data_IF_847992862712
#
_entry.id   IF_847992862712
#
_cell.length_a   1.000
_cell.length_b   1.000
_cell.length_c   1.000
_cell.angle_alpha   90.00
_cell.angle_beta   90.00
_cell.angle_gamma   90.00
#
_symmetry.space_group_name_H-M   'P 1'
#
loop_
_entity.id
_entity.type
_entity.pdbx_description
1 polymer ?
#
# COMPACT_ATOMS: atom_id res chain seq x y z
N UNK A 1 28.87 -1.40 8.34
CA UNK A 1 28.35 -1.72 9.14
C UNK A 1 27.18 -2.53 9.02
N UNK A 2 26.97 -3.63 9.06
CA UNK A 2 25.90 -4.72 8.95
C UNK A 2 24.94 -4.83 9.73
N UNK A 3 23.72 -4.39 9.57
CA UNK A 3 22.58 -4.67 10.16
C UNK A 3 22.52 -5.88 10.99
N UNK A 4 22.99 -6.38 11.79
CA UNK A 4 22.86 -7.75 12.46
C UNK A 4 21.50 -7.41 13.70
N UNK A 5 20.17 -7.29 12.64
CA UNK A 5 19.18 -7.33 13.74
C UNK A 5 18.22 -8.33 12.55
N UNK A 6 18.24 -9.41 12.34
CA UNK A 6 17.58 -10.13 12.25
C UNK A 6 16.77 -10.84 13.36
N UNK A 7 15.56 -10.20 13.41
CA UNK A 7 14.55 -10.18 14.79
C UNK A 7 14.74 -11.66 14.57
N UNK A 8 15.05 -12.61 16.07
CA UNK A 8 14.88 -14.20 16.28
C UNK A 8 13.27 -14.33 16.08
N UNK A 9 13.11 -15.87 14.80
CA UNK A 9 12.43 -16.49 14.76
C UNK A 9 11.15 -16.48 15.92
N UNK A 10 9.60 -16.27 15.70
CA UNK A 10 8.84 -16.11 16.83
C UNK A 10 9.13 -17.19 17.93
N UNK A 11 9.31 -18.57 17.66
CA UNK A 11 9.36 -19.54 18.35
C UNK A 11 10.91 -19.64 19.28
N UNK A 12 11.84 -18.76 18.38
CA UNK A 12 13.31 -18.94 19.12
C UNK A 12 13.39 -17.64 20.01
N UNK A 13 12.42 -16.45 20.41
CA UNK A 13 12.15 -15.30 21.11
C UNK A 13 11.55 -15.82 22.18
N UNK A 14 10.60 -16.73 22.00
CA UNK A 14 9.36 -17.18 23.02
C UNK A 14 10.10 -18.49 23.76
N UNK A 15 11.20 -19.03 23.02
CA UNK A 15 12.32 -20.05 24.04
C UNK A 15 13.17 -19.55 25.11
N UNK A 16 13.66 -18.39 24.41
CA UNK A 16 14.83 -17.61 25.22
C UNK A 16 14.25 -17.03 26.61
N UNK A 17 12.63 -16.68 26.04
CA UNK A 17 11.71 -15.96 27.04
C UNK A 17 11.79 -16.62 28.51
N UNK A 18 11.66 -18.27 27.76
CA UNK A 18 10.97 -19.18 28.96
C UNK A 18 12.43 -19.46 29.69
N UNK A 19 13.21 -19.56 28.74
CA UNK A 19 14.56 -20.21 29.37
C UNK A 19 15.21 -19.54 30.39
N UNK A 20 15.28 -17.90 29.94
CA UNK A 20 14.87 -17.12 31.49
C UNK A 20 14.14 -17.02 32.30
N UNK A 21 13.26 -17.03 31.91
CA UNK A 21 12.36 -17.27 33.31
C UNK A 21 12.53 -18.50 34.53
N UNK A 22 12.68 -19.61 33.93
CA UNK A 22 13.30 -20.90 34.47
C UNK A 22 14.24 -21.08 35.09
N UNK A 23 15.27 -20.17 34.08
CA UNK A 23 16.86 -19.59 34.82
C UNK A 23 17.05 -18.86 36.16
N UNK A 24 15.90 -18.13 36.12
CA UNK A 24 15.84 -17.27 37.01
C UNK A 24 15.18 -17.91 38.76
N UNK A 25 13.93 -18.60 37.82
CA UNK A 25 13.14 -19.36 39.10
C UNK A 25 14.00 -19.73 40.04
N UNK A 26 15.34 -21.00 39.24
CA UNK A 26 15.72 -21.94 39.67
C UNK A 26 17.00 -21.55 40.54
N UNK A 27 17.45 -19.93 40.07
CA UNK A 27 18.37 -19.30 41.27
C UNK A 27 18.14 -19.18 42.19
N UNK A 28 16.98 -18.30 41.97
CA UNK A 28 15.99 -18.10 43.03
C UNK A 28 15.85 -18.72 44.35
N UNK A 29 14.95 -20.44 43.75
CA UNK A 29 14.99 -21.51 44.21
C UNK A 29 16.20 -21.94 45.55
N UNK A 30 17.14 -22.15 44.56
CA UNK A 30 18.22 -22.47 45.14
C UNK A 30 18.93 -21.56 46.73
N UNK A 31 18.80 -20.19 46.42
CA UNK A 31 19.12 -19.13 46.95
C UNK A 31 18.25 -19.90 47.86
N UNK A 32 16.86 -19.74 48.19
CA UNK A 32 15.90 -19.32 49.26
C UNK A 32 16.24 -21.00 50.16
N UNK A 33 16.56 -21.69 49.58
CA UNK A 33 16.64 -23.12 49.90
C UNK A 33 18.05 -23.18 50.72
N UNK A 34 18.97 -22.11 50.62
CA UNK A 34 20.08 -22.21 51.42
C UNK A 34 19.88 -21.39 52.39
N UNK A 35 19.08 -20.31 52.86
CA UNK A 35 18.62 -19.20 53.33
C UNK A 35 17.87 -18.77 54.33
N UNK A 36 16.53 -19.79 53.89
CA UNK A 36 15.60 -19.52 54.17
C UNK A 36 14.56 -20.91 54.65
N UNK A 37 15.31 -21.88 53.71
CA UNK A 37 14.59 -23.52 54.17
C UNK A 37 13.03 -22.99 53.90
N UNK A 38 12.22 -22.66 53.65
CA UNK A 38 11.03 -22.40 52.74
C UNK A 38 10.94 -23.36 51.57
N UNK A 39 10.06 -24.09 51.16
CA UNK A 39 9.99 -25.26 50.11
C UNK A 39 8.27 -24.69 49.56
N UNK A 40 7.59 -23.91 50.76
CA UNK A 40 6.35 -23.61 50.19
C UNK A 40 6.67 -21.89 49.16
N UNK A 41 7.42 -21.44 49.58
CA UNK A 41 7.70 -19.90 48.93
C UNK A 41 8.09 -20.23 47.12
N UNK A 42 9.50 -21.40 47.71
CA UNK A 42 10.04 -21.55 46.35
C UNK A 42 9.43 -22.47 45.27
N UNK A 43 8.33 -23.14 45.75
CA UNK A 43 7.53 -23.63 45.19
C UNK A 43 6.30 -23.03 44.04
N UNK A 44 5.87 -21.48 44.96
CA UNK A 44 4.87 -20.68 44.54
C UNK A 44 5.29 -20.21 43.52
N UNK A 45 6.83 -19.24 44.08
CA UNK A 45 7.28 -18.91 43.37
C UNK A 45 7.92 -19.41 41.37
N UNK A 46 7.74 -20.72 41.32
CA UNK A 46 7.60 -21.56 39.97
C UNK A 46 6.35 -21.42 39.47
N UNK A 47 5.40 -21.37 40.46
CA UNK A 47 3.72 -21.44 39.88
C UNK A 47 3.76 -20.10 39.14
N UNK A 48 3.95 -19.06 39.85
CA UNK A 48 4.18 -17.62 39.65
C UNK A 48 4.49 -17.22 38.29
N UNK A 49 6.28 -17.83 38.11
CA UNK A 49 6.78 -17.74 36.77
C UNK A 49 6.48 -18.74 35.63
N UNK A 50 5.66 -19.77 35.94
CA UNK A 50 4.98 -20.00 34.72
C UNK A 50 3.43 -19.56 33.89
N UNK A 51 2.42 -18.70 35.03
CA UNK A 51 1.78 -18.01 34.93
C UNK A 51 2.59 -16.40 34.17
N UNK A 52 3.09 -15.76 34.97
CA UNK A 52 4.14 -15.01 33.84
C UNK A 52 4.64 -15.28 32.68
N UNK A 53 4.56 -16.50 32.19
CA UNK A 53 5.61 -16.79 30.82
C UNK A 53 4.43 -16.92 30.04
N UNK A 54 2.52 -17.78 30.44
CA UNK A 54 1.78 -17.46 30.49
C UNK A 54 1.25 -16.48 29.37
N UNK A 55 1.46 -15.20 30.16
CA UNK A 55 0.77 -14.03 29.92
C UNK A 55 1.70 -13.43 28.57
N UNK A 56 2.96 -13.62 29.13
CA UNK A 56 4.19 -12.88 27.86
C UNK A 56 4.03 -13.45 26.99
N UNK A 57 3.49 -15.18 26.89
CA UNK A 57 3.40 -15.30 25.35
C UNK A 57 2.35 -15.53 24.94
N UNK A 58 0.91 -14.78 25.60
CA UNK A 58 -0.45 -14.44 25.02
C UNK A 58 -0.02 -13.17 24.35
N UNK A 59 0.72 -12.10 25.30
CA UNK A 59 0.79 -10.78 24.45
C UNK A 59 1.61 -10.77 23.38
N UNK A 60 2.89 -11.71 23.02
CA UNK A 60 3.79 -11.73 22.11
C UNK A 60 2.63 -12.69 21.06
N UNK A 61 1.98 -13.54 21.02
CA UNK A 61 0.92 -13.99 19.91
C UNK A 61 0.10 -13.43 19.75
N UNK A 62 -0.55 -12.76 20.60
CA UNK A 62 -1.46 -11.04 19.81
C UNK A 62 -0.42 -10.21 19.23
N UNK A 63 0.39 -9.75 19.54
CA UNK A 63 1.01 -8.50 18.63
C UNK A 63 1.49 -9.66 17.35
N UNK A 64 1.82 -10.66 17.36
CA UNK A 64 2.59 -11.57 15.75
C UNK A 64 0.65 -11.36 14.66
N UNK A 65 0.41 -11.96 15.67
CA UNK A 65 -0.83 -12.17 14.83
C UNK A 65 -1.98 -10.63 14.56
N UNK A 66 -1.80 -10.00 15.34
CA UNK A 66 -2.09 -8.45 14.51
C UNK A 66 -1.02 -7.92 13.79
N UNK A 67 -0.03 -8.08 13.89
CA UNK A 67 0.88 -7.58 12.68
C UNK A 67 0.40 -8.49 10.87
N UNK A 68 0.25 -9.90 11.30
CA UNK A 68 -0.12 -10.59 10.68
C UNK A 68 -1.72 -10.25 9.73
N UNK A 69 -2.60 -9.84 10.85
CA UNK A 69 -3.72 -9.69 10.11
C UNK A 69 -3.92 -8.21 9.08
N UNK A 70 -3.06 -7.03 9.91
CA UNK A 70 -2.52 -5.92 9.40
C UNK A 70 -1.76 -6.08 8.06
N UNK A 71 -1.30 -7.50 7.84
CA UNK A 71 -0.29 -7.60 6.96
C UNK A 71 -1.62 -8.17 5.63
N UNK A 72 -2.30 -8.67 6.01
CA UNK A 72 -3.59 -9.31 5.49
C UNK A 72 -4.17 -8.20 4.49
N UNK A 73 -5.14 -7.45 5.59
CA UNK A 73 -5.81 -6.22 5.46
C UNK A 73 -5.28 -5.64 4.55
N UNK A 74 -4.20 -5.14 4.26
CA UNK A 74 -2.90 -4.70 3.56
C UNK A 74 -3.28 -4.95 2.22
N UNK A 75 -3.02 -6.38 2.47
CA UNK A 75 -2.88 -7.18 0.99
C UNK A 75 -4.14 -6.95 -0.05
N UNK A 76 -5.32 -7.34 1.46
CA UNK A 76 -6.52 -7.24 0.49
C UNK A 76 -7.00 -5.02 -0.13
N UNK A 77 -5.97 -4.82 0.48
CA UNK A 77 -6.71 -3.32 -0.25
C UNK A 77 -5.75 -3.06 -1.65
N UNK A 78 -4.43 -3.19 -1.41
CA UNK A 78 -3.51 -3.64 -2.45
C UNK A 78 -4.25 -3.76 -3.75
N UNK A 79 -5.04 -5.00 -3.61
CA UNK A 79 -5.35 -6.06 -4.59
C UNK A 79 -6.64 -5.52 -5.12
N UNK A 80 -7.34 -4.71 -4.08
CA UNK A 80 -8.69 -4.07 -5.21
C UNK A 80 -8.21 -2.57 -5.19
N UNK A 81 -7.06 -1.76 -4.92
CA UNK A 81 -6.42 -0.31 -5.68
C UNK A 81 -5.73 -1.15 -7.16
N UNK A 82 -5.20 -2.42 -7.07
CA UNK A 82 -4.67 -2.91 -8.47
C UNK A 82 -5.74 -2.95 -9.20
N UNK A 83 -6.95 -3.83 -8.88
CA UNK A 83 -8.03 -3.91 -9.86
C UNK A 83 -8.91 -2.17 -10.18
N UNK A 84 -8.78 -1.38 -9.48
CA UNK A 84 -9.22 0.24 -9.74
C UNK A 84 -8.18 0.16 -11.25
N UNK A 85 -6.87 0.39 -10.40
CA UNK A 85 -5.88 0.56 -11.98
C UNK A 85 -6.06 0.08 -12.73
N UNK A 86 -5.94 -1.37 -12.88
CA UNK A 86 -6.59 -1.88 -14.54
C UNK A 86 -7.41 -1.23 -15.03
N UNK A 87 -8.60 -1.07 -14.51
CA UNK A 87 -9.98 -0.35 -14.93
C UNK A 87 -10.11 0.94 -15.20
N UNK A 88 -9.47 1.68 -14.68
CA UNK A 88 -9.12 3.22 -15.32
C UNK A 88 -8.30 3.17 -16.56
N UNK A 89 -6.99 2.18 -16.56
CA UNK A 89 -6.48 1.77 -17.65
C UNK A 89 -7.40 1.13 -18.67
N UNK A 90 -8.36 0.51 -18.59
CA UNK A 90 -9.01 -0.30 -19.98
C UNK A 90 -9.93 1.37 -20.24
N UNK A 91 -10.45 2.27 -19.00
CA UNK A 91 -11.33 3.37 -19.94
C UNK A 91 -10.13 4.27 -20.64
N UNK A 92 -8.94 4.98 -19.31
CA UNK A 92 -7.75 5.45 -20.43
C UNK A 92 -7.48 4.85 -22.09
N UNK A 93 -7.68 3.20 -21.77
CA UNK A 93 -6.79 3.52 -23.50
C UNK A 93 -8.29 2.81 -24.27
N UNK A 94 -9.19 2.94 -23.99
CA UNK A 94 -10.36 2.80 -24.45
C UNK A 94 -10.25 4.54 -25.54
N UNK A 95 -10.75 5.01 -24.81
CA UNK A 95 -10.32 6.92 -24.84
C UNK A 95 -9.55 7.09 -25.43
N UNK A 96 -8.16 6.80 -25.16
CA UNK A 96 -7.38 6.67 -26.29
C UNK A 96 -7.53 6.24 -27.94
N UNK A 97 -7.98 5.01 -27.90
CA UNK A 97 -8.15 4.36 -29.32
C UNK A 97 -9.66 5.40 -30.04
N UNK A 98 -10.81 5.44 -29.06
CA UNK A 98 -11.68 6.73 -29.54
C UNK A 98 -11.03 8.01 -30.35
N UNK A 99 -9.81 8.33 -30.05
CA UNK A 99 -9.09 9.22 -30.40
C UNK A 99 -8.77 9.24 -31.49
N UNK A 100 -7.81 8.08 -31.22
CA UNK A 100 -6.76 7.90 -32.29
C UNK A 100 -7.32 7.23 -33.48
N UNK A 101 -8.27 6.43 -33.29
CA UNK A 101 -8.99 5.75 -34.57
C UNK A 101 -9.58 7.10 -35.24
N UNK A 102 -10.08 8.58 -35.26
CA UNK A 102 -10.69 9.17 -35.49
C UNK A 102 -9.61 10.48 -35.95
N UNK A 103 -8.80 10.34 -36.30
CA UNK A 103 -7.85 11.04 -36.91
C UNK A 103 -7.72 11.12 -38.26
N UNK A 104 -7.94 12.24 -39.85
CA UNK A 104 -8.19 13.86 -38.97
C UNK A 104 -9.44 14.07 -38.39
N UNK A 105 -9.90 14.63 -37.09
CA UNK A 105 -10.24 16.08 -36.89
C UNK A 105 -11.50 16.12 -37.89
N UNK A 106 -13.17 15.30 -37.81
CA UNK A 106 -14.39 16.09 -37.69
C UNK A 106 -14.95 15.44 -36.84
N UNK A 107 -15.18 14.45 -36.32
CA UNK A 107 -16.25 14.22 -35.31
C UNK A 107 -15.82 13.26 -33.56
N UNK A 108 -14.91 13.90 -32.95
CA UNK A 108 -14.77 13.61 -31.75
C UNK A 108 -15.95 14.12 -31.24
N UNK A 109 -17.10 13.05 -30.71
CA UNK A 109 -18.34 13.40 -30.22
C UNK A 109 -18.30 13.84 -28.90
N UNK A 110 -19.45 14.69 -28.78
CA UNK A 110 -19.91 15.09 -27.34
C UNK A 110 -19.58 13.73 -25.77
N UNK A 111 -20.27 12.91 -26.47
CA UNK A 111 -20.10 11.76 -25.69
C UNK A 111 -18.48 11.12 -25.39
N UNK A 112 -17.76 11.03 -26.21
CA UNK A 112 -16.12 10.53 -25.78
C UNK A 112 -15.57 11.66 -25.13
N UNK A 113 -15.88 12.92 -25.30
CA UNK A 113 -15.09 14.21 -24.23
C UNK A 113 -16.28 13.75 -22.86
N UNK A 114 -17.74 13.55 -22.66
CA UNK A 114 -17.85 13.05 -21.09
C UNK A 114 -16.97 12.42 -20.70
N UNK A 115 -16.22 11.25 -21.25
CA UNK A 115 -15.71 10.46 -20.34
C UNK A 115 -14.39 11.34 -19.94
N UNK A 116 -13.51 12.64 -20.42
CA UNK A 116 -12.57 12.95 -19.55
C UNK A 116 -13.21 13.65 -17.96
N UNK A 117 -14.03 13.94 -18.03
CA UNK A 117 -14.23 14.26 -16.71
C UNK A 117 -14.56 12.80 -15.41
N UNK A 118 -14.96 12.07 -15.68
CA UNK A 118 -15.05 10.68 -15.19
C UNK A 118 -14.15 10.30 -14.94
N UNK A 119 -13.05 9.98 -16.03
CA UNK A 119 -11.61 10.43 -16.01
C UNK A 119 -11.35 10.37 -14.34
N UNK A 120 -10.87 11.65 -14.39
CA UNK A 120 -10.64 12.97 -13.70
C UNK A 120 -11.38 12.31 -12.09
N UNK A 121 -12.74 12.30 -11.94
CA UNK A 121 -13.01 12.05 -10.83
C UNK A 121 -12.39 10.50 -10.44
N UNK A 122 -12.20 9.51 -11.25
CA UNK A 122 -11.87 8.19 -10.98
C UNK A 122 -10.55 7.92 -10.37
N UNK A 123 -9.68 8.66 -11.06
CA UNK A 123 -8.18 9.30 -10.58
C UNK A 123 -8.20 10.05 -9.36
N UNK A 124 -9.17 10.67 -8.92
CA UNK A 124 -9.19 11.32 -7.56
C UNK A 124 -9.89 10.65 -6.29
N UNK A 125 -10.52 9.60 -6.80
CA UNK A 125 -11.46 8.42 -5.76
C UNK A 125 -9.97 7.58 -5.66
N UNK A 126 -9.14 7.16 -6.73
CA UNK A 126 -8.33 6.35 -6.96
C UNK A 126 -7.28 7.11 -5.89
N UNK A 127 -6.71 8.26 -6.21
CA UNK A 127 -6.03 8.49 -5.10
C UNK A 127 -6.12 8.79 -3.72
N UNK A 128 -7.66 9.09 -3.26
CA UNK A 128 -8.37 8.77 -1.90
C UNK A 128 -7.85 7.50 -1.35
N UNK A 129 -8.52 6.41 -2.20
CA UNK A 129 -7.93 5.15 -2.22
C UNK A 129 -6.21 4.95 -1.55
N UNK A 130 -5.51 5.24 -2.08
CA UNK A 130 -4.08 5.19 -2.09
C UNK A 130 -3.48 6.24 -1.26
N UNK A 131 -3.81 6.98 -0.59
CA UNK A 131 -3.70 7.88 0.03
C UNK A 131 -3.47 6.86 1.62
N UNK A 132 -4.55 6.01 1.76
CA UNK A 132 -5.03 5.24 2.90
C UNK A 132 -3.36 4.58 3.29
N UNK A 133 -2.58 3.66 2.28
CA UNK A 133 -1.74 2.74 2.67
C UNK A 133 -0.35 4.12 2.48
N UNK A 134 -0.77 5.28 1.73
CA UNK A 134 0.36 5.77 2.16
C UNK A 134 0.39 6.62 3.85
N UNK A 135 -0.40 6.67 4.37
CA UNK A 135 -0.86 7.15 5.33
C UNK A 135 0.04 5.70 6.55
N UNK A 136 -0.55 4.71 6.18
CA UNK A 136 -0.44 3.56 6.89
C UNK A 136 0.99 3.06 6.88
N UNK A 137 1.65 3.11 5.69
CA UNK A 137 3.31 2.86 5.48
C UNK A 137 4.01 3.84 5.39
N UNK A 138 3.75 4.60 5.12
CA UNK A 138 4.69 6.08 5.36
C UNK A 138 5.69 5.88 3.87
N UNK A 139 5.11 5.52 2.33
CA UNK A 139 5.77 4.80 1.64
C UNK A 139 6.35 6.53 0.43
N UNK A 140 7.43 6.09 0.60
CA UNK A 140 7.70 7.73 -0.05
C UNK A 140 7.47 7.68 -1.55
N UNK A 141 7.35 6.67 -2.40
CA UNK A 141 6.90 6.54 -3.99
C UNK A 141 5.75 6.72 -3.85
N UNK A 142 4.82 6.57 -3.07
CA UNK A 142 3.44 6.23 -3.09
C UNK A 142 2.91 7.79 -2.82
N UNK A 143 3.60 8.25 -2.37
CA UNK A 143 3.34 9.43 -1.88
C UNK A 143 3.65 10.79 -2.76
N UNK A 144 4.72 10.09 -3.63
CA UNK A 144 5.17 10.74 -5.01
C UNK A 144 4.17 10.83 -5.65
N UNK A 145 3.47 9.70 -5.88
CA UNK A 145 2.18 9.44 -7.22
C UNK A 145 1.05 10.13 -7.03
N UNK A 146 1.08 9.92 -5.53
CA UNK A 146 -0.58 10.66 -4.83
C UNK A 146 -0.36 12.28 -5.40
N UNK A 147 1.04 12.78 -5.72
CA UNK A 147 1.15 14.29 -5.66
C UNK A 147 0.64 14.09 -7.36
N UNK A 148 1.52 13.18 -8.20
CA UNK A 148 1.22 12.90 -9.22
C UNK A 148 0.03 13.00 -10.19
N UNK A 149 -0.71 12.63 -9.35
CA UNK A 149 -2.13 12.00 -9.70
C UNK A 149 -3.15 13.54 -10.11
N UNK A 150 -2.42 14.97 -8.90
CA UNK A 150 -3.20 15.85 -9.53
C UNK A 150 -2.54 16.23 -10.77
N UNK A 151 -1.32 16.23 -11.14
CA UNK A 151 -0.45 16.46 -12.47
C UNK A 151 -1.57 16.00 -14.07
N UNK A 152 -1.88 14.77 -13.41
CA UNK A 152 -2.64 14.13 -14.29
C UNK A 152 -3.91 14.64 -14.77
N UNK A 153 -4.40 15.19 -13.80
CA UNK A 153 -5.87 15.50 -13.86
C UNK A 153 -5.93 16.71 -14.24
N UNK A 154 -4.81 17.75 -14.11
CA UNK A 154 -4.27 19.04 -14.66
C UNK A 154 -4.07 18.56 -15.90
N UNK A 155 -3.88 17.86 -16.32
CA UNK A 155 -2.99 17.72 -17.89
C UNK A 155 -4.41 16.44 -18.80
N UNK A 156 -5.11 16.05 -17.92
CA UNK A 156 -6.57 15.52 -18.79
C UNK A 156 -7.29 17.21 -19.08
N UNK A 157 -7.45 17.66 -17.92
CA UNK A 157 -8.17 18.89 -17.89
C UNK A 157 -7.80 20.17 -19.19
N UNK A 158 -6.36 20.12 -19.20
CA UNK A 158 -5.51 20.79 -20.53
C UNK A 158 -6.16 20.33 -21.88
N UNK A 159 -6.31 19.12 -21.50
CA UNK A 159 -6.64 18.29 -23.03
C UNK A 159 -8.30 18.60 -23.88
N UNK A 160 -9.04 18.76 -22.28
CA UNK A 160 -10.66 19.08 -22.29
C UNK A 160 -10.93 20.62 -23.22
N UNK A 161 -9.51 21.15 -22.10
CA UNK A 161 -10.00 22.45 -22.92
C UNK A 161 -9.44 23.30 -24.36
N UNK A 162 -8.82 22.44 -24.67
CA UNK A 162 -8.16 23.24 -25.94
C UNK A 162 -9.00 22.07 -26.75
N UNK A 163 -9.82 21.45 -26.73
CA UNK A 163 -10.79 20.17 -27.46
C UNK A 163 -11.72 21.33 -27.53
N UNK A 164 -12.42 22.10 -26.76
CA UNK A 164 -13.40 22.97 -26.48
C UNK A 164 -12.91 24.74 -27.01
N UNK A 165 -11.99 24.65 -27.61
CA UNK A 165 -11.55 25.81 -28.01
C UNK A 165 -11.35 25.71 -29.88
N UNK A 166 -11.37 24.68 -29.96
CA UNK A 166 -10.91 24.03 -31.41
C UNK A 166 -11.92 23.63 -32.24
N UNK A 167 -13.62 23.39 -31.76
CA UNK A 167 -14.61 22.51 -32.09
C UNK A 167 -15.61 24.66 -32.62
N UNK A 168 -14.79 25.65 -32.01
CA UNK A 168 -15.41 26.85 -33.11
C UNK A 168 -14.66 26.40 -34.61
N UNK A 169 -13.54 26.18 -34.36
CA UNK A 169 -12.56 26.19 -35.79
C UNK A 169 -12.53 24.93 -36.51
N UNK A 170 -13.78 24.32 -36.98
CA UNK A 170 -13.90 23.07 -37.27
C UNK A 170 -13.20 22.32 -38.50
N UNK A 171 -12.18 23.14 -39.00
CA UNK A 171 -11.53 23.16 -40.06
C UNK A 171 -9.99 23.09 -39.82
N UNK A 172 -9.30 22.82 -38.83
CA UNK A 172 -7.67 22.73 -38.40
C UNK A 172 -7.24 21.75 -37.71
N UNK A 173 -6.71 20.90 -38.63
CA UNK A 173 -5.47 19.92 -37.61
C UNK A 173 -5.07 20.90 -36.63
N UNK A 174 -4.58 20.38 -35.71
CA UNK A 174 -4.89 20.76 -34.09
C UNK A 174 -3.49 19.83 -33.75
N UNK A 175 -2.20 19.70 -34.11
CA UNK A 175 -1.29 19.11 -33.93
C UNK A 175 -0.43 19.17 -32.11
N UNK A 176 -0.92 20.30 -31.26
CA UNK A 176 -1.15 20.79 -30.42
C UNK A 176 -1.95 19.96 -29.32
N UNK A 177 -3.40 19.97 -29.43
CA UNK A 177 -4.00 18.81 -29.06
C UNK A 177 -3.38 17.56 -29.20
N UNK A 178 -3.10 16.72 -30.24
CA UNK A 178 -2.56 15.65 -30.35
C UNK A 178 -1.23 15.37 -29.57
N UNK A 179 -0.44 16.54 -29.78
CA UNK A 179 0.35 16.09 -28.50
C UNK A 179 0.59 15.97 -27.14
N UNK A 180 -0.39 16.85 -26.49
CA UNK A 180 -1.15 16.83 -25.75
C UNK A 180 -2.02 15.00 -25.22
N UNK A 181 -2.71 14.99 -25.60
CA UNK A 181 -3.36 13.79 -25.65
C UNK A 181 -2.18 12.89 -25.83
N UNK A 182 -0.94 12.78 -26.24
CA UNK A 182 -0.05 11.35 -26.36
C UNK A 182 0.28 11.72 -25.27
N UNK A 183 0.92 12.54 -24.98
CA UNK A 183 1.28 13.02 -23.30
C UNK A 183 1.03 12.72 -22.32
N UNK A 184 -0.52 12.63 -22.21
CA UNK A 184 -1.14 12.49 -21.01
C UNK A 184 -1.33 10.91 -21.02
N UNK A 185 -1.48 10.35 -22.29
CA UNK A 185 -1.41 8.53 -22.29
C UNK A 185 0.35 8.29 -21.50
N UNK A 186 0.99 8.71 -22.41
CA UNK A 186 2.36 8.33 -22.07
C UNK A 186 2.77 7.96 -20.29
N UNK A 187 2.52 9.26 -19.98
CA UNK A 187 2.54 10.41 -18.13
C UNK A 187 1.44 8.94 -17.10
N UNK A 188 0.45 8.82 -17.89
CA UNK A 188 -0.30 7.77 -17.31
C UNK A 188 0.12 6.56 -17.82
N UNK A 189 0.33 5.82 -17.94
CA UNK A 189 1.31 4.47 -18.34
C UNK A 189 2.32 4.55 -17.50
N UNK A 190 2.99 5.54 -17.36
CA UNK A 190 4.53 5.59 -16.43
C UNK A 190 3.77 5.70 -15.46
N UNK A 191 3.01 6.21 -14.96
CA UNK A 191 2.28 6.60 -13.28
C UNK A 191 1.91 4.64 -12.97
N UNK A 192 1.40 4.83 -13.75
CA UNK A 192 0.46 3.03 -13.85
C UNK A 192 1.89 2.00 -13.41
N UNK A 193 2.71 1.99 -13.98
CA UNK A 193 3.67 1.01 -13.72
C UNK A 193 4.50 1.41 -12.53
N UNK A 194 5.03 2.65 -11.92
CA UNK A 194 5.01 2.68 -11.09
C UNK A 194 4.65 1.99 -9.61
N UNK A 195 3.08 2.55 -9.55
CA UNK A 195 2.04 2.11 -8.72
C UNK A 195 1.85 0.48 -8.70
N UNK A 196 1.62 0.32 -10.31
CA UNK A 196 1.72 -1.44 -9.98
C UNK A 196 2.51 -2.28 -9.41
N UNK A 197 4.05 -1.78 -9.38
CA UNK A 197 4.77 -2.32 -8.71
C UNK A 197 4.72 -2.50 -7.49
N UNK A 198 5.16 -1.20 -6.82
CA UNK A 198 4.42 -0.75 -5.15
C UNK A 198 3.09 -1.94 -4.78
N UNK A 199 1.99 -1.80 -5.82
CA UNK A 199 1.11 -2.72 -5.15
C UNK A 199 1.00 -3.97 -5.08
N UNK A 200 1.53 -4.40 -6.12
CA UNK A 200 2.39 -5.99 -6.10
C UNK A 200 3.30 -6.62 -5.21
N UNK A 201 4.27 -5.34 -4.45
CA UNK A 201 4.90 -5.86 -3.34
C UNK A 201 3.99 -5.73 -2.03
N UNK A 202 2.99 -5.28 -1.99
CA UNK A 202 2.07 -5.16 -1.32
C UNK A 202 1.28 -5.84 -1.37
N UNK A 203 0.52 -6.85 -2.20
CA UNK A 203 0.31 -7.90 -2.47
C UNK A 203 0.57 -9.09 -2.12
N UNK A 204 2.01 -9.11 -2.80
CA UNK A 204 2.62 -10.52 -2.43
C UNK A 204 3.69 -10.86 -1.12
N UNK A 205 3.48 -9.57 -0.26
CA UNK A 205 4.15 -9.69 1.47
C UNK A 205 5.66 -9.13 1.11
N UNK A 206 6.05 -8.91 0.05
CA UNK A 206 7.89 -8.65 -0.19
C UNK A 206 8.01 -7.30 0.12
N UNK A 207 9.29 -7.50 0.87
CA UNK A 207 9.60 -6.91 1.56
C UNK A 207 10.78 -5.87 0.72
#
# INVERSE_FOLDING_TARGET
MQRMNKSFDFHTTLIIIYLALVAVSIALYALIQIFVDDKSTASNLLGWSATLFATIALLYTFNTWREQKGSEALSKLSENLYSDLIDLNKKINQLHRELSERFPVIAVNKETMQKFPIVNRELEEFGGKLNIIVTYKNDEILEQQLSFIKELIEMNQEVLSKWVADNDDLNKYNSDLNQQIVKFFEEFNAFKMRVDKVLMDYIFHKK
#
